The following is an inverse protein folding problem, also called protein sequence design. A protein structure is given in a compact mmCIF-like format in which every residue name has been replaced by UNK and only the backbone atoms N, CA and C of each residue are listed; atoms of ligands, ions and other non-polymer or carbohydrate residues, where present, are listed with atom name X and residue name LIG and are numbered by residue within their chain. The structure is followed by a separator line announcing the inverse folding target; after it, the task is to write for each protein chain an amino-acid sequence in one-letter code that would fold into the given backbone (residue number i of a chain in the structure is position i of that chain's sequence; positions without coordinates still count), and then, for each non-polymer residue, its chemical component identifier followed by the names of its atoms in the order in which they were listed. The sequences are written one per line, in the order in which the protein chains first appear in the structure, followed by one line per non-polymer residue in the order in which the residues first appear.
data_IF_384478174412
#
_entry.id   IF_384478174412
#
_cell.length_a   1.000
_cell.length_b   1.000
_cell.length_c   1.000
_cell.angle_alpha   90.00
_cell.angle_beta   90.00
_cell.angle_gamma   90.00
#
_symmetry.space_group_name_H-M   'P 1'
#
loop_
_entity.id
_entity.type
_entity.pdbx_description
1 polymer ?
#
# COMPACT_ATOMS: atom_id res chain seq x y z
N UNK A 1 -18.00 1.15 21.76
CA UNK A 1 -17.47 0.47 20.37
C UNK A 1 -16.07 0.38 20.11
N UNK A 2 -15.73 -0.69 20.14
CA UNK A 2 -14.32 -1.57 20.06
C UNK A 2 -14.68 -2.39 19.27
N UNK A 3 -15.97 -2.52 18.57
CA UNK A 3 -15.94 -4.41 17.98
C UNK A 3 -16.16 -4.45 16.77
N UNK A 4 -15.33 -3.05 15.63
CA UNK A 4 -14.86 -3.17 14.30
C UNK A 4 -13.57 -2.83 13.79
N UNK A 5 -12.17 -3.28 14.87
CA UNK A 5 -10.86 -3.27 14.26
C UNK A 5 -10.72 -4.85 14.22
N UNK A 6 -10.85 -4.94 13.24
CA UNK A 6 -9.87 -6.51 12.56
C UNK A 6 -8.99 -6.46 12.06
N UNK A 7 -7.81 -6.91 12.77
CA UNK A 7 -6.29 -7.30 12.62
C UNK A 7 -6.16 -7.57 11.01
N UNK A 8 -5.40 -7.14 9.83
CA UNK A 8 -5.82 -7.67 8.98
C UNK A 8 -4.33 -8.50 8.84
N UNK A 9 -4.57 -9.63 8.58
CA UNK A 9 -3.41 -10.73 8.63
C UNK A 9 -2.62 -10.97 7.28
N UNK A 10 -1.55 -10.27 6.84
CA UNK A 10 -0.37 -9.98 6.13
C UNK A 10 0.07 -11.72 5.58
N UNK A 11 -0.06 -12.85 6.78
CA UNK A 11 0.83 -13.76 6.16
C UNK A 11 1.13 -14.70 4.91
N UNK A 12 -0.07 -14.47 4.01
CA UNK A 12 -0.62 -14.74 2.77
C UNK A 12 -0.28 -14.08 1.77
N UNK A 13 1.15 -12.76 1.88
CA UNK A 13 1.31 -11.94 0.79
C UNK A 13 2.23 -12.32 0.58
N UNK A 14 2.65 -12.65 -0.54
CA UNK A 14 3.67 -13.61 -1.08
C UNK A 14 4.60 -12.69 -2.08
N UNK A 15 3.57 -11.31 -2.28
CA UNK A 15 4.64 -10.43 -3.36
C UNK A 15 4.75 -10.28 -4.59
N UNK A 16 4.05 -11.10 -5.12
CA UNK A 16 3.65 -11.20 -6.68
C UNK A 16 2.62 -10.50 -7.41
N UNK A 17 1.70 -10.43 -6.56
CA UNK A 17 0.28 -9.63 -6.49
C UNK A 17 0.89 -8.41 -5.67
N UNK A 18 0.19 -6.68 -6.08
CA UNK A 18 0.21 -5.65 -5.38
C UNK A 18 -1.19 -6.18 -4.49
N UNK A 19 -0.86 -6.13 -3.64
CA UNK A 19 -2.16 -6.17 -1.61
C UNK A 19 -1.46 -5.38 -1.12
N UNK A 20 -2.76 -5.10 0.11
CA UNK A 20 -1.95 -4.66 1.55
C UNK A 20 -0.98 -5.44 2.55
N UNK A 21 0.12 -4.61 2.53
CA UNK A 21 1.16 -5.63 3.22
C UNK A 21 2.80 -5.27 2.61
N UNK A 22 2.30 -5.03 1.17
CA UNK A 22 3.21 -5.12 0.32
C UNK A 22 4.11 -3.57 0.32
N UNK A 23 5.43 -3.52 -0.36
CA UNK A 23 6.05 -2.54 -0.36
C UNK A 23 6.54 -2.63 -1.95
N UNK A 24 6.00 -1.61 -2.66
CA UNK A 24 6.24 -1.41 -4.11
C UNK A 24 7.58 -0.17 -4.57
N UNK A 25 7.99 -0.27 -5.42
CA UNK A 25 8.74 0.46 -6.15
C UNK A 25 8.47 1.04 -7.47
N UNK A 26 8.01 2.27 -7.68
CA UNK A 26 7.18 2.54 -9.00
C UNK A 26 8.48 3.57 -9.20
N UNK A 27 8.46 3.22 -10.51
CA UNK A 27 9.19 4.43 -11.64
C UNK A 27 8.49 5.15 -12.70
N UNK A 28 8.37 6.64 -12.42
CA UNK A 28 8.28 7.81 -13.46
C UNK A 28 8.60 7.14 -14.67
N UNK A 29 8.12 7.17 -15.57
CA UNK A 29 8.58 7.17 -17.01
C UNK A 29 9.20 8.13 -17.53
N UNK A 30 8.41 9.14 -16.92
CA UNK A 30 8.26 10.66 -17.82
C UNK A 30 9.65 11.41 -16.84
N UNK A 31 9.89 11.31 -15.90
CA UNK A 31 10.88 12.14 -15.13
C UNK A 31 12.02 11.04 -14.61
N UNK A 32 11.95 9.32 -14.78
CA UNK A 32 12.99 8.63 -14.29
C UNK A 32 13.39 8.39 -13.17
N UNK A 33 12.25 9.24 -12.26
CA UNK A 33 12.08 9.33 -10.53
C UNK A 33 11.41 7.64 -10.26
N UNK A 34 12.56 7.23 -9.14
CA UNK A 34 11.92 6.19 -8.41
C UNK A 34 11.41 6.25 -7.10
N UNK A 35 10.25 6.01 -6.69
CA UNK A 35 9.19 6.01 -5.51
C UNK A 35 9.20 5.02 -4.60
N UNK A 36 9.55 4.29 -3.57
CA UNK A 36 9.31 3.38 -2.79
C UNK A 36 7.85 3.39 -2.14
N UNK A 37 7.03 2.88 -2.18
CA UNK A 37 5.30 3.01 -1.67
C UNK A 37 5.02 1.81 -0.45
N UNK A 38 4.90 2.15 0.22
CA UNK A 38 4.43 1.05 1.43
C UNK A 38 2.53 0.93 1.53
N UNK A 39 2.01 0.03 0.54
CA UNK A 39 0.74 -0.22 0.57
C UNK A 39 0.31 -0.87 1.95
N UNK A 40 -0.68 0.21 3.14
CA UNK A 40 -1.14 -0.66 4.00
C UNK A 40 -2.49 -0.75 4.50
N UNK A 41 -3.28 -0.81 5.54
CA UNK A 41 -4.56 -0.84 6.00
C UNK A 41 -5.75 0.12 5.36
N UNK A 42 -6.49 0.16 5.63
CA UNK A 42 -7.96 1.09 4.93
C UNK A 42 -7.69 2.50 5.81
N UNK A 43 -6.70 2.45 7.40
CA UNK A 43 -6.70 3.75 7.83
C UNK A 43 -4.97 4.06 7.67
N UNK A 44 -3.99 3.55 7.71
CA UNK A 44 -3.17 3.48 7.37
C UNK A 44 -2.60 4.76 6.42
N UNK A 45 -2.17 5.67 6.70
CA UNK A 45 -2.00 7.37 5.78
C UNK A 45 -0.69 8.10 6.45
N UNK A 46 0.88 7.38 5.93
CA UNK A 46 1.83 8.48 6.69
C UNK A 46 2.80 8.89 5.61
N UNK A 47 1.74 9.83 4.81
CA UNK A 47 3.10 10.45 3.40
C UNK A 47 4.25 10.40 3.44
N UNK A 48 4.85 11.28 4.56
CA UNK A 48 6.39 11.36 5.39
C UNK A 48 6.99 10.17 5.40
N UNK A 49 5.85 8.84 5.47
CA UNK A 49 7.18 7.43 5.31
C UNK A 49 6.80 7.23 4.22
N UNK A 50 6.02 7.47 3.24
CA UNK A 50 5.53 6.73 1.93
C UNK A 50 4.54 6.08 2.43
N UNK A 51 3.78 5.84 3.03
CA UNK A 51 2.77 4.35 3.13
C UNK A 51 1.44 5.32 2.81
N UNK A 52 0.75 4.87 1.97
CA UNK A 52 -0.15 5.14 1.53
C UNK A 52 -1.99 3.81 2.17
N UNK A 53 -2.93 4.00 2.26
CA UNK A 53 -3.84 3.41 2.69
C UNK A 53 -4.45 2.53 0.97
N UNK A 54 -4.53 1.30 0.92
CA UNK A 54 -4.88 0.69 -0.14
C UNK A 54 -6.30 1.48 -0.84
N UNK A 55 -7.16 1.65 0.19
CA UNK A 55 -8.20 2.46 -0.33
C UNK A 55 -7.76 3.96 -0.55
N UNK A 56 -6.65 4.26 -0.97
CA UNK A 56 -6.42 5.69 -1.79
C UNK A 56 -6.37 5.33 -3.16
N UNK A 57 -6.82 6.32 -4.44
CA UNK A 57 -6.51 6.38 -5.91
C UNK A 57 -5.47 5.68 -6.11
N UNK A 58 -4.49 5.84 -5.75
CA UNK A 58 -2.86 5.48 -6.00
C UNK A 58 -3.09 4.13 -5.56
N UNK A 59 -3.42 3.49 -4.30
CA UNK A 59 -3.21 2.29 -3.91
C UNK A 59 -4.05 1.12 -4.73
N UNK A 60 -5.53 2.13 -5.27
CA UNK A 60 -6.69 0.78 -5.73
C UNK A 60 -5.63 1.06 -6.88
N UNK A 61 -5.14 1.76 -7.76
CA UNK A 61 -4.73 1.70 -9.21
C UNK A 61 -3.70 0.97 -9.01
N UNK A 62 -2.30 0.36 -8.09
CA UNK A 62 -1.49 -0.38 -8.04
C UNK A 62 -2.09 -1.75 -7.60
N UNK A 63 -3.23 -2.09 -6.75
CA UNK A 63 -3.75 -3.40 -6.50
C UNK A 63 -4.04 -3.62 -7.52
N UNK A 64 -4.21 -5.09 -7.79
CA UNK A 64 -4.40 -6.33 -8.93
C UNK A 64 -3.94 -7.27 -9.05
#
# INVERSE_FOLDING_TARGET
MLTKAQATDFSHVTGEVVEPGTVVTIIDVESGISETITILGAWDNDPDRNIISYLSPLGQALIG
#
